data_IF_378140910225
#
_entry.id   IF_378140910225
#
_cell.length_a   1.000
_cell.length_b   1.000
_cell.length_c   1.000
_cell.angle_alpha   90.00
_cell.angle_beta   90.00
_cell.angle_gamma   90.00
#
_symmetry.space_group_name_H-M   'P 1'
#
loop_
_entity.id
_entity.type
_entity.pdbx_description
1 polymer ?
#
# COMPACT_ATOMS: atom_id res chain seq x y z
N UNK A 1 33.82 8.98 -21.03
CA UNK A 1 34.17 7.44 -20.95
C UNK A 1 34.98 6.78 -20.41
N UNK A 2 35.15 6.12 -18.90
CA UNK A 2 36.58 5.58 -18.79
C UNK A 2 36.73 3.62 -19.69
N UNK A 3 38.57 4.10 -20.28
CA UNK A 3 38.58 3.18 -20.87
C UNK A 3 37.76 1.77 -20.08
N UNK A 4 38.04 0.25 -20.96
CA UNK A 4 37.43 -0.55 -20.43
C UNK A 4 38.37 -1.06 -19.54
N UNK A 5 39.35 -0.78 -18.89
CA UNK A 5 40.27 -1.53 -17.99
C UNK A 5 39.66 -0.46 -16.99
N UNK A 6 39.51 0.56 -16.42
CA UNK A 6 38.90 1.11 -15.59
C UNK A 6 37.40 0.89 -15.06
N UNK A 7 36.67 0.06 -15.83
CA UNK A 7 35.49 0.21 -15.32
C UNK A 7 35.23 -0.78 -14.83
N UNK A 8 34.57 -1.12 -14.15
CA UNK A 8 33.89 -1.82 -12.76
C UNK A 8 33.48 -2.66 -13.81
N UNK A 9 33.17 -4.52 -13.44
CA UNK A 9 33.14 -5.49 -14.10
C UNK A 9 31.22 -5.41 -13.79
N UNK A 10 30.75 -4.74 -12.41
CA UNK A 10 29.51 -4.27 -11.92
C UNK A 10 28.84 -3.26 -12.95
N UNK A 11 29.87 -2.46 -13.43
CA UNK A 11 28.76 -1.24 -14.16
C UNK A 11 28.13 -1.77 -15.44
N UNK A 12 28.02 -2.41 -16.05
CA UNK A 12 26.61 -2.97 -16.31
C UNK A 12 25.41 -3.67 -15.77
N UNK A 13 25.55 -4.58 -14.36
CA UNK A 13 24.42 -4.81 -14.03
C UNK A 13 23.98 -4.01 -12.96
N UNK A 14 24.75 -2.75 -12.51
CA UNK A 14 24.38 -1.86 -11.59
C UNK A 14 23.28 -0.53 -12.81
N UNK A 15 23.81 -0.53 -14.44
CA UNK A 15 22.95 -0.04 -15.20
C UNK A 15 21.75 -0.46 -15.63
N UNK A 16 21.94 -1.98 -15.38
CA UNK A 16 20.40 -2.60 -15.44
C UNK A 16 19.25 -2.63 -14.14
N UNK A 17 19.75 -2.82 -13.40
CA UNK A 17 19.08 -1.90 -12.32
C UNK A 17 18.35 -0.92 -11.78
N UNK A 18 19.13 0.27 -12.43
CA UNK A 18 18.82 1.26 -12.46
C UNK A 18 17.84 1.86 -13.11
N UNK A 19 18.36 0.98 -14.68
CA UNK A 19 16.95 1.16 -15.85
C UNK A 19 15.82 0.16 -15.23
N UNK A 20 16.00 -0.94 -14.92
CA UNK A 20 14.85 -1.26 -13.74
C UNK A 20 13.98 -0.64 -13.08
N UNK A 21 14.29 0.67 -12.07
CA UNK A 21 14.28 1.13 -11.17
C UNK A 21 13.20 2.45 -12.06
N UNK A 22 13.69 3.14 -13.33
CA UNK A 22 13.13 4.13 -13.81
C UNK A 22 11.81 3.58 -14.43
N UNK A 23 10.85 2.54 -14.70
CA UNK A 23 9.62 2.13 -14.85
C UNK A 23 8.90 2.21 -13.71
N UNK A 24 9.10 1.79 -12.55
CA UNK A 24 8.78 1.79 -11.26
C UNK A 24 8.13 3.55 -10.98
N UNK A 25 9.17 4.39 -11.40
CA UNK A 25 8.99 5.73 -10.49
C UNK A 25 8.08 6.61 -11.65
N UNK A 26 7.63 6.28 -12.85
CA UNK A 26 6.62 6.67 -14.28
C UNK A 26 5.30 6.14 -13.72
N UNK A 27 5.64 4.77 -13.13
CA UNK A 27 4.19 4.15 -12.21
C UNK A 27 3.62 4.78 -10.91
N UNK A 28 4.40 5.68 -10.63
CA UNK A 28 4.24 5.71 -9.48
C UNK A 28 3.77 7.30 -9.18
N UNK A 29 4.28 8.32 -10.21
CA UNK A 29 3.65 9.52 -10.41
C UNK A 29 2.20 9.31 -11.54
N UNK A 30 2.01 8.18 -12.31
CA UNK A 30 0.75 8.04 -12.62
C UNK A 30 -0.08 7.50 -12.08
N UNK A 31 0.05 6.97 -10.74
CA UNK A 31 -1.03 5.92 -9.83
C UNK A 31 -1.54 7.23 -9.05
N UNK A 32 -0.21 8.18 -8.88
CA UNK A 32 -0.69 9.74 -7.70
C UNK A 32 -1.95 10.51 -8.63
N UNK A 33 -1.77 10.67 -9.98
CA UNK A 33 -2.31 11.56 -10.52
C UNK A 33 -3.84 11.11 -10.27
N UNK A 34 -3.85 9.52 -10.72
CA UNK A 34 -5.18 8.47 -10.50
C UNK A 34 -5.94 8.56 -9.57
N UNK A 35 -5.21 8.67 -8.29
CA UNK A 35 -5.92 8.94 -7.00
C UNK A 35 -6.18 9.99 -6.90
N UNK A 36 -5.70 11.18 -7.19
CA UNK A 36 -6.06 12.64 -7.30
C UNK A 36 -7.57 12.54 -7.52
N UNK A 37 -7.64 12.93 -9.21
CA UNK A 37 -9.08 12.11 -9.92
C UNK A 37 -9.99 11.57 -9.25
N UNK A 38 -9.77 10.15 -8.75
CA UNK A 38 -10.55 9.69 -8.04
C UNK A 38 -11.02 9.70 -6.77
N UNK A 39 -10.23 10.75 -6.19
CA UNK A 39 -10.07 11.42 -5.36
C UNK A 39 -11.83 12.43 -4.54
N UNK A 40 -11.37 12.84 -5.98
CA UNK A 40 -12.03 14.14 -6.35
C UNK A 40 -14.08 13.60 -6.67
N UNK A 41 -13.53 12.30 -7.90
CA UNK A 41 -14.91 11.99 -7.96
C UNK A 41 -15.61 11.72 -7.20
N UNK A 42 -14.91 10.85 -6.18
CA UNK A 42 -15.85 10.30 -5.10
C UNK A 42 -16.58 11.69 -3.97
N UNK A 43 -15.37 12.74 -3.43
CA UNK A 43 -16.13 13.62 -2.94
C UNK A 43 -17.49 14.33 -3.83
N UNK A 44 -17.52 14.28 -5.33
CA UNK A 44 -18.41 14.87 -6.32
C UNK A 44 -19.95 14.03 -5.59
N UNK A 45 -19.58 12.27 -5.88
CA UNK A 45 -20.53 11.79 -5.83
C UNK A 45 -21.48 11.93 -4.27
N UNK A 46 -20.32 12.06 -3.04
CA UNK A 46 -20.74 12.28 -1.83
C UNK A 46 -21.48 13.33 -1.56
N UNK A 47 -20.99 14.63 -2.30
CA UNK A 47 -22.04 15.62 -2.20
C UNK A 47 -23.46 15.49 -2.90
N UNK A 48 -23.58 14.80 -4.20
CA UNK A 48 -24.67 14.63 -5.18
C UNK A 48 -25.64 13.57 -4.39
N UNK A 49 -24.94 12.34 -3.59
CA UNK A 49 -25.43 11.39 -2.53
C UNK A 49 -26.30 12.35 -1.67
N UNK A 50 -25.94 13.58 -1.03
CA UNK A 50 -26.33 13.97 0.07
C UNK A 50 -27.37 15.16 -0.39
N UNK A 51 -27.03 15.43 -1.45
CA UNK A 51 -28.57 16.15 -1.76
C UNK A 51 -29.61 15.58 -2.51
N UNK A 52 -29.64 14.13 -3.35
CA UNK A 52 -30.22 13.30 -3.59
C UNK A 52 -30.99 12.92 -2.49
N UNK A 53 -30.71 12.56 -1.18
CA UNK A 53 -30.92 12.31 0.13
C UNK A 53 -32.23 13.10 0.46
N UNK A 54 -31.52 14.69 0.53
CA UNK A 54 -32.02 15.57 1.54
C UNK A 54 -33.50 15.56 0.49
N UNK A 55 -33.70 15.77 -0.64
CA UNK A 55 -34.97 15.65 -1.35
C UNK A 55 -35.86 14.16 -1.15
N UNK A 56 -35.69 13.26 -0.94
CA UNK A 56 -36.22 12.57 -0.80
C UNK A 56 -36.37 12.57 0.65
N UNK A 57 -35.96 12.79 1.88
CA UNK A 57 -35.79 13.24 2.99
C UNK A 57 -37.21 14.42 3.03
N UNK A 58 -37.16 15.29 2.10
CA UNK A 58 -38.46 16.25 1.89
C UNK A 58 -39.46 15.79 1.55
N UNK A 59 -39.18 15.22 0.40
CA UNK A 59 -40.73 14.36 0.11
C UNK A 59 -40.90 13.23 0.81
N UNK A 60 -40.93 12.61 1.38
CA UNK A 60 -40.93 11.64 2.61
C UNK A 60 -41.88 12.27 3.83
N UNK A 61 -41.09 13.81 4.06
CA UNK A 61 -41.70 14.41 5.07
C UNK A 61 -43.62 14.75 4.59
N UNK A 62 -43.25 14.93 3.30
CA UNK A 62 -44.93 15.39 2.51
C UNK A 62 -45.61 14.85 2.84
N UNK A 63 -45.37 13.50 2.20
CA UNK A 63 -45.93 12.28 1.91
C UNK A 63 -46.50 11.41 3.41
N UNK A 64 -45.67 11.08 4.54
CA UNK A 64 -45.83 10.85 5.27
C UNK A 64 -45.92 11.84 6.37
N UNK A 65 -46.30 12.46 6.40
CA UNK A 65 -46.46 13.71 7.58
C UNK A 65 -47.09 13.37 8.81
N UNK A 66 -48.41 12.25 8.38
CA UNK A 66 -48.86 11.55 9.56
C UNK A 66 -48.57 10.41 10.37
N UNK A 67 -47.46 9.68 9.60
CA UNK A 67 -47.31 8.51 9.96
C UNK A 67 -45.49 8.38 9.44
N UNK A 68 -45.04 9.22 10.13
CA UNK A 68 -43.65 9.15 9.74
C UNK A 68 -42.21 7.74 10.49
N UNK A 69 -43.15 6.99 10.75
CA UNK A 69 -42.40 5.55 11.03
C UNK A 69 -43.00 4.53 9.93
N UNK A 70 -43.73 5.45 8.66
CA UNK A 70 -43.37 4.66 7.80
C UNK A 70 -42.46 4.72 6.70
N UNK A 71 -41.42 5.93 6.76
CA UNK A 71 -40.19 5.98 6.66
C UNK A 71 -39.03 5.64 6.90
N UNK A 72 -39.67 4.61 7.94
CA UNK A 72 -38.38 3.22 8.41
C UNK A 72 -38.20 2.71 7.13
N UNK A 73 -38.88 2.06 6.49
CA UNK A 73 -39.22 1.22 5.33
C UNK A 73 -38.44 1.64 4.52
N UNK A 74 -37.91 3.04 3.74
CA UNK A 74 -37.59 3.42 3.13
C UNK A 74 -36.20 3.75 3.41
N UNK A 75 -35.47 3.16 4.66
CA UNK A 75 -34.60 3.43 4.87
C UNK A 75 -33.66 4.66 6.03
N UNK A 76 -34.61 5.10 6.33
CA UNK A 76 -34.56 6.69 6.94
C UNK A 76 -34.71 6.29 8.11
N UNK A 77 -34.26 6.71 9.64
CA UNK A 77 -33.98 6.77 10.76
C UNK A 77 -35.35 7.77 11.09
N UNK A 78 -36.19 7.28 12.02
CA UNK A 78 -37.33 8.62 12.68
C UNK A 78 -37.31 9.09 14.02
N UNK A 79 -36.90 9.66 14.40
CA UNK A 79 -36.99 10.56 15.64
C UNK A 79 -38.22 10.46 16.17
N UNK A 80 -38.70 9.41 16.87
CA UNK A 80 -39.66 9.00 17.66
C UNK A 80 -40.38 9.94 18.28
N UNK A 81 -39.32 10.89 19.31
CA UNK A 81 -40.05 11.88 20.12
C UNK A 81 -40.73 13.13 19.40
N UNK A 82 -39.69 13.83 18.14
CA UNK A 82 -40.27 14.49 17.17
C UNK A 82 -41.00 14.35 15.95
N UNK A 83 -41.43 13.33 15.55
CA UNK A 83 -41.73 12.46 14.06
C UNK A 83 -41.15 12.49 13.22
N UNK A 84 -39.62 13.32 13.53
CA UNK A 84 -38.78 13.88 12.34
C UNK A 84 -37.98 12.98 11.91
N UNK A 85 -38.00 12.85 10.20
CA UNK A 85 -37.34 11.91 9.91
C UNK A 85 -35.78 12.43 9.74
N UNK A 86 -34.91 11.72 9.81
CA UNK A 86 -33.69 12.13 10.08
C UNK A 86 -33.29 11.63 8.96
N UNK A 87 -32.19 12.66 8.80
CA UNK A 87 -30.91 11.91 7.53
C UNK A 87 -29.55 11.64 7.96
N UNK A 88 -29.26 10.60 7.07
CA UNK A 88 -28.01 10.02 7.86
C UNK A 88 -26.64 10.32 7.63
N UNK A 89 -25.96 10.33 9.35
CA UNK A 89 -24.76 11.04 8.69
C UNK A 89 -23.41 10.19 8.67
N UNK A 90 -23.64 9.23 8.61
CA UNK A 90 -22.37 8.44 7.85
C UNK A 90 -22.74 8.09 6.63
N UNK A 91 -21.27 7.94 5.88
CA UNK A 91 -21.30 7.43 4.49
C UNK A 91 -22.38 5.98 4.31
N UNK A 92 -22.12 5.43 5.20
CA UNK A 92 -22.27 3.98 5.30
C UNK A 92 -23.90 3.75 5.41
N UNK A 93 -24.86 4.65 5.98
CA UNK A 93 -26.09 4.63 6.50
C UNK A 93 -26.65 5.46 5.54
N UNK A 94 -25.72 6.69 4.80
CA UNK A 94 -26.79 7.18 3.51
C UNK A 94 -26.82 6.03 2.35
N UNK A 95 -25.64 5.27 2.34
CA UNK A 95 -25.20 4.64 0.90
C UNK A 95 -26.71 2.95 1.38
N UNK A 96 -26.74 2.79 2.27
CA UNK A 96 -27.62 1.92 2.67
C UNK A 96 -29.13 2.17 2.53
N UNK A 97 -29.17 3.54 3.00
CA UNK A 97 -30.46 4.57 2.94
C UNK A 97 -30.88 4.46 1.31
N UNK A 98 -30.12 4.86 0.27
CA UNK A 98 -30.50 4.84 -1.00
C UNK A 98 -30.55 3.80 -1.48
N UNK A 99 -29.82 2.39 -1.32
CA UNK A 99 -30.41 0.74 -1.69
C UNK A 99 -31.76 1.02 -1.10
N UNK A 100 -32.35 0.96 0.22
CA UNK A 100 -33.66 0.92 0.75
C UNK A 100 -34.38 1.44 -0.15
N UNK A 101 -34.04 2.34 -0.36
CA UNK A 101 -35.00 3.51 -1.13
C UNK A 101 -35.43 3.01 -2.48
N UNK A 102 -34.23 2.68 -3.38
CA UNK A 102 -34.27 2.31 -4.96
C UNK A 102 -35.37 0.88 -4.53
N UNK A 103 -34.92 0.16 -3.54
CA UNK A 103 -35.35 -0.95 -3.57
C UNK A 103 -37.20 -0.38 -3.65
N UNK A 104 -37.39 0.07 -2.59
CA UNK A 104 -39.09 0.57 -2.38
C UNK A 104 -39.63 1.18 -3.56
N UNK A 105 -38.55 2.28 -4.08
CA UNK A 105 -39.49 2.65 -5.77
C UNK A 105 -39.49 1.37 -6.61
N UNK A 106 -38.76 0.56 -6.78
CA UNK A 106 -38.81 0.21 -7.55
C UNK A 106 -40.00 -0.97 -8.06
N UNK A 107 -40.39 -1.67 -6.25
CA UNK A 107 -41.68 -2.20 -5.80
C UNK A 107 -42.57 -1.52 -6.24
N UNK A 108 -42.80 -0.01 -6.37
CA UNK A 108 -44.10 0.31 -6.56
C UNK A 108 -44.41 0.55 -8.02
N UNK A 109 -45.59 0.41 -8.45
CA UNK A 109 -45.99 0.49 -9.74
C UNK A 109 -45.73 1.76 -10.26
N UNK A 110 -45.44 2.53 -11.29
CA UNK A 110 -45.21 3.84 -11.97
C UNK A 110 -45.77 4.58 -12.00
N UNK A 111 -47.31 4.38 -11.72
CA UNK A 111 -48.22 5.84 -11.18
C UNK A 111 -47.77 6.27 -9.53
N UNK A 112 -47.35 5.49 -8.24
CA UNK A 112 -47.32 5.98 -7.27
C UNK A 112 -46.00 6.30 -7.03
N UNK A 113 -44.92 6.45 -7.96
CA UNK A 113 -43.67 6.46 -7.88
C UNK A 113 -43.11 8.12 -7.75
N UNK A 114 -41.82 8.10 -6.65
CA UNK A 114 -42.04 9.84 -6.42
C UNK A 114 -41.36 10.71 -7.66
N UNK A 115 -41.66 11.59 -8.28
CA UNK A 115 -41.67 11.70 -9.99
C UNK A 115 -39.92 12.73 -9.67
N UNK A 116 -39.44 13.11 -8.18
CA UNK A 116 -38.28 13.30 -8.29
C UNK A 116 -37.29 13.30 -7.15
N UNK A 117 -36.24 12.95 -6.75
CA UNK A 117 -35.40 12.47 -7.76
C UNK A 117 -35.58 11.89 -8.89
N UNK A 118 -35.19 11.52 -9.86
CA UNK A 118 -35.61 10.41 -11.07
C UNK A 118 -35.12 9.19 -10.50
N UNK A 119 -35.87 7.52 -10.57
CA UNK A 119 -35.00 6.77 -9.98
C UNK A 119 -34.02 6.56 -11.56
N UNK A 120 -34.02 6.72 -12.22
CA UNK A 120 -33.20 6.56 -13.26
C UNK A 120 -31.61 6.91 -13.04
N UNK A 121 -32.06 8.37 -12.51
CA UNK A 121 -30.26 9.02 -11.92
C UNK A 121 -30.00 8.66 -10.50
N UNK A 122 -30.66 7.95 -9.71
CA UNK A 122 -30.51 7.61 -8.09
C UNK A 122 -29.77 5.87 -8.47
N UNK A 123 -30.22 5.32 -9.66
CA UNK A 123 -29.87 3.86 -9.85
C UNK A 123 -28.30 4.63 -10.66
N UNK A 124 -28.14 5.10 -11.47
CA UNK A 124 -27.21 5.34 -12.07
C UNK A 124 -25.69 5.79 -11.30
N UNK A 125 -26.24 6.21 -10.11
CA UNK A 125 -25.64 7.10 -9.08
C UNK A 125 -25.52 6.05 -8.04
N UNK A 126 -25.84 5.08 -7.65
CA UNK A 126 -25.70 3.72 -7.29
C UNK A 126 -24.46 3.33 -8.14
N UNK A 127 -24.91 2.74 -9.20
CA UNK A 127 -23.64 2.17 -9.78
C UNK A 127 -22.77 2.96 -9.81
N UNK A 128 -22.41 3.97 -10.15
CA UNK A 128 -21.01 4.49 -10.12
C UNK A 128 -20.54 5.21 -8.32
N UNK A 129 -21.21 5.00 -7.44
CA UNK A 129 -20.54 4.67 -6.42
C UNK A 129 -19.65 3.21 -6.24
N UNK A 130 -20.91 2.29 -6.19
CA UNK A 130 -20.24 0.74 -6.37
C UNK A 130 -19.09 0.72 -7.41
N UNK A 131 -18.90 0.95 -8.10
CA UNK A 131 -17.93 1.47 -9.40
C UNK A 131 -16.43 1.66 -8.99
N UNK A 132 -16.62 3.26 -8.13
CA UNK A 132 -15.77 3.94 -7.59
C UNK A 132 -14.77 3.13 -6.54
N UNK A 133 -16.02 2.78 -5.60
CA UNK A 133 -15.32 1.64 -4.51
C UNK A 133 -14.96 0.27 -5.04
N UNK A 134 -14.40 -0.31 -5.56
CA UNK A 134 -14.38 -1.57 -6.68
C UNK A 134 -12.99 -0.96 -6.87
N UNK A 135 -13.15 0.03 -8.30
CA UNK A 135 -11.62 0.99 -8.04
C UNK A 135 -11.04 1.22 -6.95
N UNK A 136 -11.17 1.59 -6.31
CA UNK A 136 -10.65 2.17 -4.80
C UNK A 136 -9.79 1.07 -4.02
N UNK A 137 -10.40 -0.46 -4.20
CA UNK A 137 -10.00 -1.56 -3.60
C UNK A 137 -9.28 -1.83 -4.28
N UNK A 138 -8.87 -2.10 -6.16
CA UNK A 138 -7.91 -2.53 -6.57
C UNK A 138 -6.56 -1.40 -6.96
N UNK A 139 -6.64 -0.56 -6.71
CA UNK A 139 -5.86 0.85 -6.50
C UNK A 139 -5.33 0.39 -5.10
N UNK A 140 -5.72 0.15 -3.67
CA UNK A 140 -5.23 -0.32 -3.01
C UNK A 140 -3.88 -1.55 -2.74
N UNK A 141 -4.62 -2.17 -3.72
CA UNK A 141 -4.00 -3.48 -4.00
C UNK A 141 -3.48 -3.55 -4.58
N UNK A 142 -2.70 -2.84 -5.93
CA UNK A 142 -1.97 -2.37 -6.71
C UNK A 142 -0.84 -1.74 -6.32
N UNK A 143 -1.36 -0.73 -5.19
CA UNK A 143 -0.35 0.20 -4.66
C UNK A 143 0.67 -0.79 -3.09
N UNK A 144 0.18 -1.49 -2.87
CA UNK A 144 0.71 -2.96 -2.01
C UNK A 144 1.82 -3.42 -3.29
N UNK A 145 1.38 -4.23 -4.07
CA UNK A 145 2.33 -4.88 -4.93
C UNK A 145 2.63 -3.93 -4.76
N UNK A 146 3.25 -2.52 -5.61
CA UNK A 146 3.45 -1.72 -6.20
C UNK A 146 5.07 -1.71 -5.05
N UNK A 147 4.61 -1.36 -3.80
CA UNK A 147 5.07 -1.01 -2.88
C UNK A 147 6.40 -2.25 -2.37
N UNK A 148 5.67 -3.47 -2.24
CA UNK A 148 6.52 -4.17 -2.17
C UNK A 148 7.66 -4.66 -3.49
N UNK A 149 7.56 -4.55 -4.39
CA UNK A 149 8.24 -4.70 -5.92
C UNK A 149 8.90 -3.69 -5.43
N UNK A 150 8.91 -2.59 -5.25
CA UNK A 150 10.14 -1.25 -5.65
C UNK A 150 10.59 -1.83 -3.63
N UNK A 151 10.79 -2.41 -2.83
CA UNK A 151 11.49 -2.56 -1.64
C UNK A 151 12.15 -3.46 -2.29
N UNK A 152 11.47 -4.85 -2.58
CA UNK A 152 12.32 -5.75 -2.97
C UNK A 152 13.45 -5.18 -3.84
N UNK A 153 13.34 -4.43 -4.89
CA UNK A 153 14.59 -3.88 -5.97
C UNK A 153 15.38 -2.96 -4.74
N UNK A 154 15.03 -1.81 -4.34
CA UNK A 154 16.19 -1.08 -3.49
C UNK A 154 16.72 -2.01 -2.76
N UNK A 155 16.12 -3.00 -2.41
CA UNK A 155 16.68 -4.13 -1.19
C UNK A 155 18.06 -4.73 -2.13
N UNK A 156 17.76 -4.86 -3.36
CA UNK A 156 18.73 -5.91 -3.68
C UNK A 156 19.88 -4.97 -5.22
N UNK A 157 19.65 -3.37 -5.13
CA UNK A 157 20.60 -2.63 -5.36
C UNK A 157 21.52 -2.05 -4.22
N UNK A 158 20.80 -2.24 -2.69
CA UNK A 158 21.51 -1.79 -1.52
C UNK A 158 21.98 -3.43 -1.63
N UNK A 159 22.37 -4.16 -1.87
CA UNK A 159 22.98 -5.41 -1.65
C UNK A 159 24.20 -5.44 -2.55
N UNK A 160 24.12 -5.31 -3.85
CA UNK A 160 25.07 -4.82 -4.96
C UNK A 160 25.83 -3.75 -5.00
N UNK A 161 25.49 -2.59 -4.13
CA UNK A 161 26.32 -1.63 -3.94
C UNK A 161 27.22 -1.99 -3.13
N UNK A 162 26.87 -2.69 -1.77
CA UNK A 162 27.69 -3.49 -0.82
C UNK A 162 28.61 -4.59 -1.62
N UNK A 163 28.58 -4.89 -2.26
CA UNK A 163 29.00 -6.14 -2.90
C UNK A 163 29.77 -5.27 -3.68
N UNK A 164 29.76 -4.36 -4.57
CA UNK A 164 30.58 -3.46 -5.36
C UNK A 164 31.39 -2.67 -4.62
N UNK A 165 31.12 -2.24 -3.58
CA UNK A 165 31.96 -1.09 -2.27
C UNK A 165 33.21 -2.29 -1.83
N UNK A 166 32.76 -3.71 -1.58
CA UNK A 166 33.26 -4.39 -1.14
C UNK A 166 34.82 -4.85 -1.70
N UNK A 167 34.14 -4.80 -3.30
CA UNK A 167 35.35 -5.40 -4.51
C UNK A 167 36.10 -4.31 -4.62
N UNK A 168 35.41 -3.38 -4.65
CA UNK A 168 36.95 -1.70 -4.74
C UNK A 168 37.73 -1.68 -3.31
N UNK A 169 37.02 -1.91 -2.93
CA UNK A 169 38.19 -1.78 -0.94
C UNK A 169 38.99 -3.16 -1.57
N UNK A 170 38.67 -4.27 -1.87
CA UNK A 170 40.02 -5.75 -2.09
C UNK A 170 40.28 -5.42 -3.08
N UNK A 171 40.18 -4.17 -4.20
CA UNK A 171 40.97 -4.03 -5.18
C UNK A 171 42.31 -2.96 -4.68
N UNK A 172 41.31 -1.65 -4.40
CA UNK A 172 42.64 -0.67 -4.18
C UNK A 172 43.46 -1.08 -3.20
N UNK A 173 43.10 -1.90 -1.71
CA UNK A 173 44.28 -2.32 -0.95
C UNK A 173 44.55 -3.38 -1.28
N UNK A 174 45.42 -3.81 -2.30
CA UNK A 174 46.01 -4.94 -2.64
C UNK A 174 45.45 -6.49 -2.48
N UNK A 175 43.92 -6.31 -1.74
CA UNK A 175 43.81 -7.61 -0.87
C UNK A 175 44.40 -7.71 0.59
N UNK A 176 44.61 -6.70 0.94
CA UNK A 176 45.28 -6.19 2.84
C UNK A 176 44.08 -5.72 3.00
N UNK A 177 43.12 -6.13 4.39
CA UNK A 177 42.67 -5.37 5.26
C UNK A 177 43.38 -4.35 5.66
N UNK A 178 44.01 -3.26 5.63
CA UNK A 178 44.12 -2.26 5.87
C UNK A 178 43.54 -1.25 7.09
N UNK A 179 43.84 -1.00 8.21
CA UNK A 179 43.16 -0.39 9.62
C UNK A 179 42.75 1.20 8.62
N UNK A 180 43.31 1.84 7.94
CA UNK A 180 42.57 2.49 6.64
C UNK A 180 41.70 3.02 6.29
N UNK A 181 40.41 1.45 6.19
CA UNK A 181 39.28 1.19 5.99
C UNK A 181 38.57 1.66 7.68
N UNK A 182 38.82 1.71 8.68
CA UNK A 182 38.23 2.71 9.80
C UNK A 182 38.17 3.97 9.43
N UNK A 183 38.90 4.70 8.43
CA UNK A 183 38.65 5.70 8.09
C UNK A 183 37.26 5.95 7.23
N UNK A 184 37.46 5.15 6.39
CA UNK A 184 36.09 5.43 5.41
C UNK A 184 34.61 4.72 6.27
N UNK A 185 34.63 4.51 7.52
CA UNK A 185 33.55 3.94 8.31
C UNK A 185 33.07 2.74 7.83
N UNK A 186 34.70 2.16 7.54
CA UNK A 186 34.12 0.31 8.12
C UNK A 186 34.41 0.17 9.35
N UNK A 187 33.71 -1.09 10.05
CA UNK A 187 34.21 -2.05 11.15
C UNK A 187 35.21 -2.86 10.75
N UNK A 188 36.28 -2.57 10.84
CA UNK A 188 37.57 -3.81 10.78
C UNK A 188 37.78 -4.75 11.76
N UNK A 189 36.64 -6.10 11.71
CA UNK A 189 37.30 -6.94 12.72
C UNK A 189 38.45 -7.48 12.61
N UNK A 190 39.75 -7.31 13.86
CA UNK A 190 40.34 -7.86 13.49
C UNK A 190 40.08 -9.94 14.48
N UNK A 191 40.45 -11.03 12.61
CA UNK A 191 40.54 -12.16 13.64
C UNK A 191 41.51 -12.04 14.30
N UNK A 192 41.47 -12.75 15.64
CA UNK A 192 42.60 -13.29 16.79
C UNK A 192 43.31 -14.24 15.49
N UNK A 193 44.44 -14.21 15.18
CA UNK A 193 45.29 -15.26 14.46
C UNK A 193 45.28 -16.22 15.96
N UNK A 194 45.39 -17.39 15.54
CA UNK A 194 45.50 -18.57 16.61
C UNK A 194 47.30 -18.55 16.59
N UNK A 195 47.74 -17.79 17.38
CA UNK A 195 49.01 -18.27 17.63
C UNK A 195 49.36 -19.59 18.05
N UNK A 196 49.92 -20.52 17.12
CA UNK A 196 50.30 -21.82 17.70
C UNK A 196 51.37 -21.38 18.96
N UNK A 197 50.34 -21.39 19.84
CA UNK A 197 51.27 -21.58 21.41
C UNK A 197 52.32 -22.92 20.89
N UNK A 198 53.62 -22.97 20.46
CA UNK A 198 54.94 -23.91 20.71
C UNK A 198 54.83 -24.26 22.14
N UNK A 199 53.96 -24.35 22.77
CA UNK A 199 53.95 -25.23 24.49
C UNK A 199 53.55 -26.47 24.71
N UNK A 200 53.79 -27.66 23.98
CA UNK A 200 53.36 -28.46 24.61
C UNK A 200 53.88 -30.34 23.39
N UNK A 201 55.09 -29.72 22.92
CA UNK A 201 55.84 -30.74 22.49
C UNK A 201 57.10 -30.82 23.40
N UNK A 202 56.91 -30.60 24.30
CA UNK A 202 58.53 -31.42 25.58
C UNK A 202 57.88 -31.64 27.17
N UNK A 203 56.29 -32.05 26.94
CA UNK A 203 56.33 -32.48 28.23
C UNK A 203 55.58 -33.80 28.33
N UNK A 204 55.89 -34.65 26.79
CA UNK A 204 55.26 -36.08 26.53
C UNK A 204 56.31 -36.95 26.30
N UNK A 205 57.49 -36.25 26.95
CA UNK A 205 59.12 -36.86 26.51
C UNK A 205 58.80 -37.83 28.42
N UNK A 206 58.41 -38.33 29.61
CA UNK A 206 58.31 -38.44 30.15
C UNK A 206 57.11 -39.69 30.71
N UNK A 207 56.65 -40.59 30.54
CA UNK A 207 55.76 -41.59 31.25
C UNK A 207 55.21 -42.44 29.85
N UNK A 208 55.78 -43.26 29.62
CA UNK A 208 54.89 -44.53 29.34
C UNK A 208 55.77 -45.48 28.69
N UNK A 209 55.84 -46.79 29.57
CA UNK A 209 55.92 -47.78 29.27
C UNK A 209 56.58 -48.39 28.05
N UNK A 210 57.89 -49.17 28.40
CA UNK A 210 58.02 -50.54 28.05
C UNK A 210 58.12 -51.68 29.11
N UNK A 211 56.95 -52.72 29.38
CA UNK A 211 57.39 -53.70 30.15
C UNK A 211 57.43 -54.79 28.51
N UNK A 212 58.13 -55.86 28.84
CA UNK A 212 58.65 -56.58 27.61
C UNK A 212 59.61 -57.72 28.14
N UNK A 213 60.16 -58.46 28.52
CA UNK A 213 61.42 -59.40 28.47
C UNK A 213 61.37 -59.87 29.84
#
# INVERSE_FOLDING_TARGET
TLPPEEQSPLAPYLAALVAGCAPLQKNFYHSEAQRSIASEKVKAFETELRQALKLIQHQLKAKFWTTPAQAEKWGFEVNHATGNIMLPDTPRARWRALGQYIAQEESLPATDRFPTPDLARLVELRRQIILNRRIRRANRAQRKMSRASRDALLQHLRDVLRVAGAIIIILQFDHTISLDLQKWGFEVVKRPCKTKTRAQEKAVEGVVERGGG
#
